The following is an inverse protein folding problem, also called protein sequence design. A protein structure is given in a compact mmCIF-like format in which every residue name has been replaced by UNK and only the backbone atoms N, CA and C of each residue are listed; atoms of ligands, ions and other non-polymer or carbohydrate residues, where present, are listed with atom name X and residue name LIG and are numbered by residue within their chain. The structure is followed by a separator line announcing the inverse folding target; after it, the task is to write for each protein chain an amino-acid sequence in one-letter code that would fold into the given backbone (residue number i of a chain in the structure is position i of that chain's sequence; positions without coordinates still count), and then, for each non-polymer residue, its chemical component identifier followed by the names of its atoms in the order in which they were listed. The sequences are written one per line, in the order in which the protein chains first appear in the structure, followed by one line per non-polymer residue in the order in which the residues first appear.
data_IF_878386970417
#
_entry.id   IF_878386970417
#
_cell.length_a   1.000
_cell.length_b   1.000
_cell.length_c   1.000
_cell.angle_alpha   90.00
_cell.angle_beta   90.00
_cell.angle_gamma   90.00
#
_symmetry.space_group_name_H-M   'P 1'
#
loop_
_entity.id
_entity.type
_entity.pdbx_description
1 polymer ?
#
# COMPACT_ATOMS: atom_id res chain seq x y z
N UNK A 1 -16.45 12.56 10.63
CA UNK A 1 -14.99 12.12 11.00
C UNK A 1 -14.53 10.94 9.83
N UNK A 2 -13.95 10.90 8.92
CA UNK A 2 -13.98 9.57 8.07
C UNK A 2 -12.71 8.89 8.68
N UNK A 3 -12.99 7.40 8.81
CA UNK A 3 -11.56 6.87 8.97
C UNK A 3 -11.13 5.46 7.77
N UNK A 4 -9.95 5.65 7.73
CA UNK A 4 -9.68 5.12 6.39
C UNK A 4 -8.26 3.56 6.80
N UNK A 5 -9.06 2.88 7.04
CA UNK A 5 -8.30 0.74 6.72
C UNK A 5 -7.00 1.04 5.96
N UNK A 6 -5.91 1.18 6.35
CA UNK A 6 -4.97 0.49 5.84
C UNK A 6 -5.09 -0.91 5.15
N UNK A 7 -4.70 -1.83 4.44
CA UNK A 7 -4.00 -2.98 4.66
C UNK A 7 -2.67 -3.08 5.08
N UNK A 8 -2.14 -4.20 6.06
CA UNK A 8 -1.29 -4.55 6.27
C UNK A 8 -0.53 -5.39 6.46
N UNK A 9 -0.12 -6.56 5.56
CA UNK A 9 0.19 -8.03 5.71
C UNK A 9 0.55 -8.94 7.30
N UNK A 10 0.87 -8.62 8.64
CA UNK A 10 0.87 -9.34 9.74
C UNK A 10 -0.40 -8.49 10.80
N UNK A 11 -1.06 -7.79 10.23
CA UNK A 11 -2.38 -8.06 10.82
C UNK A 11 -3.53 -8.78 10.67
N UNK A 12 -4.79 -8.21 11.23
CA UNK A 12 -5.69 -8.73 10.94
C UNK A 12 -6.41 -8.79 9.32
N UNK A 13 -6.22 -7.11 8.63
CA UNK A 13 -6.31 -6.92 7.79
C UNK A 13 -5.12 -6.86 6.49
N UNK A 14 -5.24 -7.64 5.65
CA UNK A 14 -4.21 -7.26 4.96
C UNK A 14 -4.48 -7.57 3.18
N UNK A 15 -5.34 -7.86 2.24
CA UNK A 15 -5.95 -8.28 1.63
C UNK A 15 -6.70 -7.47 1.38
N UNK A 16 -7.15 -7.25 -0.10
CA UNK A 16 -8.44 -5.96 -0.84
C UNK A 16 -9.95 -7.31 -0.29
N UNK A 17 -9.41 -8.68 -0.34
CA UNK A 17 -11.13 -8.93 0.38
C UNK A 17 -10.75 -8.88 1.63
N UNK A 18 -10.03 -9.10 2.84
CA UNK A 18 -10.01 -8.59 4.19
C UNK A 18 -10.66 -6.96 4.38
N UNK A 19 -10.34 -6.18 3.38
CA UNK A 19 -10.38 -4.70 3.60
C UNK A 19 -12.05 -5.27 3.25
N UNK A 20 -12.41 -5.21 2.34
CA UNK A 20 -14.14 -5.81 1.89
C UNK A 20 -14.84 -6.19 2.92
N UNK A 21 -14.35 -7.56 3.24
CA UNK A 21 -15.17 -7.83 4.43
C UNK A 21 -15.50 -6.86 5.72
N UNK A 22 -13.86 -6.17 6.33
CA UNK A 22 -14.29 -5.35 7.27
C UNK A 22 -15.16 -4.51 6.61
N UNK A 23 -15.16 -3.65 5.49
CA UNK A 23 -16.00 -2.93 5.92
C UNK A 23 -17.28 -3.17 5.65
N UNK A 24 -17.72 -4.20 4.99
CA UNK A 24 -18.81 -4.71 5.12
C UNK A 24 -19.59 -5.00 6.37
N UNK A 25 -18.39 -5.54 7.05
CA UNK A 25 -18.72 -5.90 8.41
C UNK A 25 -19.28 -4.70 9.45
N UNK A 26 -18.70 -3.75 9.38
CA UNK A 26 -18.77 -2.07 9.64
C UNK A 26 -20.21 -1.58 9.16
N UNK A 27 -19.92 -1.91 8.22
CA UNK A 27 -21.37 -0.94 7.37
C UNK A 27 -21.51 0.36 7.60
N UNK A 28 -20.90 0.97 7.68
CA UNK A 28 -20.78 2.48 8.21
C UNK A 28 -20.20 3.36 6.64
N UNK A 29 -20.42 4.04 5.99
CA UNK A 29 -20.03 5.01 4.88
C UNK A 29 -19.22 5.81 5.31
N UNK A 30 -18.64 5.84 6.52
CA UNK A 30 -17.52 6.50 7.06
C UNK A 30 -16.15 5.95 7.35
N UNK A 31 -16.91 4.47 7.33
CA UNK A 31 -15.32 3.92 7.05
C UNK A 31 -14.63 3.54 5.12
N UNK A 32 -13.89 3.89 5.19
CA UNK A 32 -12.68 4.00 3.76
C UNK A 32 -11.59 3.13 3.69
N UNK A 33 -11.23 2.69 3.01
CA UNK A 33 -9.61 2.62 2.52
C UNK A 33 -8.68 3.44 2.33
N UNK A 34 -7.85 3.17 3.29
CA UNK A 34 -6.30 4.09 2.86
C UNK A 34 -5.59 3.06 2.05
N UNK A 35 -5.47 3.31 0.82
CA UNK A 35 -5.17 2.47 -0.41
C UNK A 35 -3.44 2.03 -0.31
N UNK A 36 -3.06 1.02 -0.21
CA UNK A 36 -1.56 1.37 0.02
C UNK A 36 -1.52 0.31 -0.85
N UNK A 37 -0.19 0.31 -2.08
CA UNK A 37 -0.35 -0.72 -3.06
C UNK A 37 0.99 -1.44 -2.69
N UNK A 38 1.66 -1.00 -2.04
CA UNK A 38 2.78 -1.63 -2.07
C UNK A 38 2.67 -2.87 -0.84
N UNK A 39 1.70 -2.62 0.61
CA UNK A 39 1.15 -3.62 1.52
C UNK A 39 0.51 -4.95 0.58
N UNK A 40 -0.41 -3.93 -0.07
CA UNK A 40 -0.98 -5.42 -0.66
C UNK A 40 -0.63 -6.07 -2.16
N UNK A 41 0.39 -5.67 -2.68
CA UNK A 41 1.36 -6.12 -3.11
C UNK A 41 2.28 -7.48 -2.73
N UNK A 42 2.58 -6.77 -1.20
CA UNK A 42 3.60 -7.55 0.01
C UNK A 42 2.73 -9.02 0.68
N UNK A 43 1.33 -8.53 0.60
CA UNK A 43 0.23 -9.57 1.01
C UNK A 43 -0.17 -10.63 -0.27
N UNK A 44 1.18 -10.97 -1.02
CA UNK A 44 0.44 -11.31 -2.66
C UNK A 44 -0.29 -11.04 -3.37
N UNK A 45 -1.11 -9.97 -2.81
CA UNK A 45 -2.12 -9.42 -3.75
C UNK A 45 -1.67 -8.52 -5.50
N UNK A 46 -2.52 -8.63 -6.27
CA UNK A 46 -2.26 -8.07 -7.15
C UNK A 46 -2.66 -6.83 -7.02
N UNK A 47 -2.16 -5.65 -6.68
CA UNK A 47 -2.30 -4.32 -6.45
C UNK A 47 -2.99 -3.48 -7.50
N UNK A 48 -2.94 -3.88 -9.10
CA UNK A 48 -4.01 -3.17 -9.84
C UNK A 48 -5.38 -3.78 -9.82
N UNK A 49 -5.52 -4.98 -9.38
CA UNK A 49 -6.70 -5.92 -9.73
C UNK A 49 -7.34 -4.84 -8.27
N UNK A 50 -6.35 -4.90 -7.35
CA UNK A 50 -7.20 -4.79 -5.99
C UNK A 50 -7.58 -2.95 -5.96
N UNK A 51 -7.10 -2.28 -7.08
CA UNK A 51 -6.90 -0.79 -6.80
C UNK A 51 -8.74 -0.99 -7.73
N UNK A 52 -8.81 -1.38 -8.62
CA UNK A 52 -9.70 -1.65 -9.34
C UNK A 52 -11.23 -2.16 -8.61
N UNK A 53 -11.00 -2.64 -7.62
CA UNK A 53 -12.30 -2.94 -6.37
C UNK A 53 -11.94 -2.46 -5.33
N UNK A 54 -11.50 -1.48 -5.32
CA UNK A 54 -10.93 -0.91 -3.62
C UNK A 54 -11.53 0.76 -4.46
N UNK A 55 -11.13 1.20 -5.94
CA UNK A 55 -11.51 2.58 -6.00
C UNK A 55 -12.47 3.55 -5.35
N UNK A 56 -13.71 3.01 -5.31
CA UNK A 56 -15.07 3.23 -5.13
C UNK A 56 -14.85 4.12 -3.70
N UNK A 57 -13.98 2.78 -2.99
CA UNK A 57 -14.29 2.59 -1.32
C UNK A 57 -13.11 3.81 -0.66
N UNK A 58 -12.05 4.31 -1.58
CA UNK A 58 -10.62 5.04 -1.34
C UNK A 58 -11.09 6.30 -0.95
N UNK A 59 -10.56 6.42 0.73
CA UNK A 59 -10.39 7.79 0.89
C UNK A 59 -9.27 8.53 1.76
N UNK A 60 -8.48 7.57 1.31
CA UNK A 60 -7.01 7.86 1.61
C UNK A 60 -5.61 6.88 0.48
N UNK A 61 -4.56 7.42 0.31
CA UNK A 61 -3.43 6.56 -0.70
C UNK A 61 -1.78 6.65 0.19
N UNK A 62 -1.30 5.57 0.43
CA UNK A 62 -0.18 5.69 0.62
C UNK A 62 0.35 5.29 -0.58
N UNK A 63 1.21 5.90 -0.96
CA UNK A 63 2.11 5.72 -1.69
C UNK A 63 3.42 4.50 -1.08
N UNK A 64 3.76 3.46 -1.55
CA UNK A 64 4.49 2.24 -1.15
C UNK A 64 4.86 1.17 -2.68
N UNK A 65 6.10 1.27 -2.93
CA UNK A 65 6.57 0.44 -3.65
C UNK A 65 7.43 -0.65 -3.08
N UNK A 66 7.38 -1.74 -3.55
CA UNK A 66 7.75 -3.68 -3.55
C UNK A 66 8.85 -3.91 -4.07
N UNK A 67 9.46 -4.61 -4.12
CA UNK A 67 10.48 -5.74 -5.06
C UNK A 67 11.02 -6.60 -4.43
N UNK A 68 10.84 -7.89 -5.07
CA UNK A 68 10.53 -9.27 -4.62
C UNK A 68 12.29 -9.68 -4.63
N UNK A 69 12.90 -9.02 -4.91
CA UNK A 69 14.58 -9.20 -4.99
C UNK A 69 15.01 -8.26 -4.22
N UNK A 70 14.71 -7.49 -3.84
CA UNK A 70 15.35 -6.03 -3.08
C UNK A 70 15.74 -6.20 -1.25
N UNK A 71 15.43 -7.65 -1.05
CA UNK A 71 15.40 -7.85 0.92
C UNK A 71 16.84 -8.52 0.94
N UNK A 72 18.06 -8.56 1.14
CA UNK A 72 18.75 -9.24 2.57
C UNK A 72 17.65 -9.91 2.93
N UNK A 73 17.77 -10.71 4.20
CA UNK A 73 17.09 -11.17 5.40
C UNK A 73 17.02 -9.97 6.56
N UNK A 74 15.93 -8.90 6.34
CA UNK A 74 15.91 -7.78 7.57
C UNK A 74 14.87 -7.94 7.63
N UNK A 75 14.10 -8.73 8.22
CA UNK A 75 12.91 -9.07 9.63
C UNK A 75 12.13 -7.43 9.20
N UNK A 76 11.19 -6.79 8.39
CA UNK A 76 10.66 -5.72 8.11
C UNK A 76 9.83 -5.75 9.99
N UNK A 77 10.41 -6.71 11.05
CA UNK A 77 9.37 -6.94 12.05
C UNK A 77 10.07 -7.83 13.17
N UNK A 78 10.25 -7.46 14.31
CA UNK A 78 11.74 -8.04 15.47
C UNK A 78 9.96 -8.79 16.12
N UNK A 79 9.87 -9.98 16.63
CA UNK A 79 8.27 -10.07 17.48
C UNK A 79 9.11 -9.72 18.49
N UNK A 80 7.56 -9.11 19.56
CA UNK A 80 7.25 -8.45 20.46
C UNK A 80 6.89 -10.40 21.69
N UNK A 81 7.12 -9.72 22.97
CA UNK A 81 6.58 -10.79 23.53
C UNK A 81 4.93 -11.44 23.52
N UNK A 82 4.42 -12.49 22.90
CA UNK A 82 3.27 -12.77 22.61
C UNK A 82 2.60 -12.95 21.33
N UNK A 83 3.61 -12.60 20.42
CA UNK A 83 3.15 -12.60 19.01
C UNK A 83 3.64 -14.26 18.31
N UNK A 84 2.33 -14.55 17.71
CA UNK A 84 2.19 -16.14 17.67
C UNK A 84 3.40 -16.20 16.39
N UNK A 85 3.85 -17.39 16.12
CA UNK A 85 4.00 -17.90 14.64
C UNK A 85 3.57 -17.18 13.52
N UNK A 86 3.91 -15.85 12.96
CA UNK A 86 3.60 -15.44 11.80
C UNK A 86 3.56 -16.17 10.32
N UNK A 87 3.16 -16.21 9.43
CA UNK A 87 3.75 -16.98 7.92
C UNK A 87 4.89 -16.61 7.97
N UNK A 88 5.22 -17.56 6.79
CA UNK A 88 7.02 -16.75 6.43
C UNK A 88 6.75 -15.45 5.61
N UNK A 89 7.48 -14.44 6.03
CA UNK A 89 7.40 -13.11 5.50
C UNK A 89 7.19 -13.17 4.06
N UNK A 90 6.14 -13.26 3.37
CA UNK A 90 6.16 -13.51 1.76
C UNK A 90 6.24 -11.89 1.34
N UNK A 91 6.98 -12.58 0.58
CA UNK A 91 7.15 -11.07 -0.66
C UNK A 91 8.78 -10.29 -0.18
N UNK A 92 9.83 -10.11 0.14
CA UNK A 92 10.91 -8.63 0.31
C UNK A 92 10.59 -7.96 -0.67
N UNK A 93 11.22 -6.61 -0.35
CA UNK A 93 10.93 -5.45 0.42
C UNK A 93 10.85 -4.70 0.03
N UNK A 94 10.44 -3.48 0.82
CA UNK A 94 10.16 -2.35 0.33
C UNK A 94 10.67 -1.13 -0.22
N UNK A 95 11.34 -0.95 -1.41
CA UNK A 95 12.30 0.34 -2.38
C UNK A 95 11.22 1.45 -2.17
N UNK A 96 12.56 2.46 -3.43
CA UNK A 96 11.75 3.73 -3.54
C UNK A 96 10.74 3.84 -4.44
N UNK A 97 10.07 4.44 -4.89
CA UNK A 97 8.62 4.56 -6.08
C UNK A 97 9.20 4.35 -6.97
N UNK A 98 8.61 3.51 -7.66
CA UNK A 98 9.02 3.14 -9.04
C UNK A 98 10.83 2.55 -9.11
N UNK A 99 11.15 1.82 -8.41
CA UNK A 99 12.24 0.41 -8.40
C UNK A 99 11.83 -0.70 -7.83
N UNK A 100 10.34 -0.80 -7.83
CA UNK A 100 9.66 -2.13 -7.73
C UNK A 100 8.82 -2.37 -8.78
N UNK A 101 8.06 -3.47 -8.50
CA UNK A 101 6.96 -3.89 -8.96
C UNK A 101 5.64 -3.62 -8.82
N UNK A 102 5.12 -2.57 -8.45
CA UNK A 102 3.66 -2.44 -8.06
C UNK A 102 3.87 -1.36 -9.53
N UNK A 103 2.94 -1.49 -9.66
CA UNK A 103 2.24 -1.06 -11.30
C UNK A 103 1.51 0.78 -11.06
N UNK A 104 2.13 1.39 -10.36
CA UNK A 104 1.42 2.83 -9.75
C UNK A 104 1.06 3.49 -10.78
N UNK A 105 1.70 3.83 -12.21
CA UNK A 105 1.38 4.44 -13.31
C UNK A 105 -0.55 3.84 -13.67
N UNK A 106 -0.85 2.59 -13.63
CA UNK A 106 -2.19 1.84 -13.97
C UNK A 106 -3.03 2.13 -12.57
N UNK A 107 -2.69 2.25 -11.53
CA UNK A 107 -3.11 2.31 -10.14
C UNK A 107 -3.65 3.54 -10.01
N UNK A 108 -3.00 4.72 -10.28
CA UNK A 108 -3.31 6.54 -10.26
C UNK A 108 -4.08 6.44 -11.42
N UNK A 109 -4.13 5.90 -12.50
CA UNK A 109 -5.22 5.93 -13.51
C UNK A 109 -6.70 5.46 -13.19
N UNK A 110 -6.42 4.35 -12.23
CA UNK A 110 -7.64 3.87 -12.36
C UNK A 110 -8.32 4.46 -10.89
N UNK A 111 -7.74 4.67 -9.89
CA UNK A 111 -7.99 6.08 -8.70
C UNK A 111 -8.74 6.92 -9.22
N UNK A 112 -8.06 8.17 -10.41
CA UNK A 112 -8.34 9.01 -10.67
C UNK A 112 -10.02 8.65 -11.74
N UNK A 113 -9.75 7.86 -12.53
CA UNK A 113 -11.17 7.23 -13.16
C UNK A 113 -12.30 7.16 -12.22
N UNK A 114 -12.02 6.89 -10.81
CA UNK A 114 -12.81 6.81 -10.20
C UNK A 114 -13.58 7.45 -9.10
N UNK A 115 -12.63 9.23 -9.62
CA UNK A 115 -12.93 10.46 -9.07
C UNK A 115 -12.24 10.85 -7.52
N UNK A 116 -11.23 9.93 -7.10
CA UNK A 116 -10.39 10.25 -6.08
C UNK A 116 -9.14 11.68 -6.62
N UNK A 117 -9.89 12.50 -5.57
CA UNK A 117 -8.79 14.11 -5.40
C UNK A 117 -7.73 14.02 -4.59
N UNK A 118 -7.95 13.29 -3.67
CA UNK A 118 -7.33 13.38 -2.06
C UNK A 118 -5.45 12.98 -2.34
N UNK A 119 -5.20 13.35 -0.99
CA UNK A 119 -3.91 13.17 -1.00
C UNK A 119 -2.83 11.57 -1.33
N UNK A 120 -2.13 11.82 -2.09
CA UNK A 120 -1.03 10.83 -2.05
C UNK A 120 0.27 11.08 -1.34
N UNK A 121 0.48 10.05 -0.21
CA UNK A 121 1.41 10.32 0.72
C UNK A 121 2.57 9.27 0.46
N UNK A 122 3.78 9.38 0.27
CA UNK A 122 4.80 8.60 0.07
C UNK A 122 4.87 8.09 1.03
N UNK A 123 5.18 6.91 1.63
CA UNK A 123 5.43 6.12 3.04
C UNK A 123 7.25 5.25 2.76
N UNK A 124 8.08 5.42 3.42
CA UNK A 124 9.23 4.96 3.93
C UNK A 124 9.60 4.84 4.96
N UNK A 125 9.81 3.18 5.36
CA UNK A 125 9.66 2.66 6.59
C UNK A 125 11.33 1.90 6.72
N UNK A 126 11.93 1.02 6.20
CA UNK A 126 13.04 0.49 5.70
C UNK A 126 14.30 1.12 5.15
N UNK A 127 14.63 2.26 4.97
CA UNK A 127 15.71 2.89 4.53
C UNK A 127 16.47 3.83 6.19
N UNK A 128 17.59 4.24 5.56
CA UNK A 128 18.83 4.70 6.74
C UNK A 128 18.25 6.40 5.60
N UNK A 129 18.19 6.12 4.56
CA UNK A 129 18.33 7.82 3.84
C UNK A 129 16.81 7.90 3.45
N UNK A 130 15.61 7.32 4.07
CA UNK A 130 14.32 7.92 4.16
C UNK A 130 14.11 9.19 3.93
N UNK A 131 14.68 10.59 4.12
CA UNK A 131 14.51 11.85 3.29
C UNK A 131 15.01 11.77 1.69
N UNK A 132 16.09 11.67 1.52
CA UNK A 132 16.19 11.73 0.35
C UNK A 132 15.65 10.47 -0.78
N UNK A 133 15.08 9.14 -0.14
CA UNK A 133 14.04 8.61 -0.49
C UNK A 133 13.19 9.04 -0.77
N UNK A 134 12.32 9.72 0.26
CA UNK A 134 10.89 10.54 -0.08
C UNK A 134 11.06 11.76 -1.19
N UNK A 135 12.15 12.30 -1.22
CA UNK A 135 12.40 13.31 -2.52
C UNK A 135 12.48 12.43 -3.33
N UNK A 136 13.31 11.56 -3.72
CA UNK A 136 13.39 10.81 -5.28
C UNK A 136 11.76 10.03 -5.48
N UNK A 137 11.06 10.13 -4.65
CA UNK A 137 9.63 9.32 -4.74
C UNK A 137 8.60 10.58 -4.93
N UNK A 138 8.53 11.20 -4.82
CA UNK A 138 7.59 12.82 -4.71
C UNK A 138 7.90 13.11 -6.08
N UNK A 139 9.43 13.14 -6.28
CA UNK A 139 9.80 13.48 -8.29
C UNK A 139 8.91 12.65 -8.74
N UNK A 140 9.08 11.29 -9.00
CA UNK A 140 8.95 9.97 -9.64
C UNK A 140 7.24 10.42 -9.74
N UNK A 141 6.61 10.51 -8.61
CA UNK A 141 4.81 10.67 -8.27
C UNK A 141 4.73 11.75 -9.63
N UNK A 142 5.54 12.81 -9.34
CA UNK A 142 4.91 14.13 -10.10
C UNK A 142 5.04 13.87 -11.25
N UNK A 143 6.06 12.81 -11.50
CA UNK A 143 6.36 12.79 -13.37
C UNK A 143 5.08 11.50 -13.73
N UNK A 144 4.84 10.61 -12.90
CA UNK A 144 3.40 9.74 -13.12
C UNK A 144 2.37 10.38 -13.20
N UNK A 145 1.48 11.43 -12.38
CA UNK A 145 0.82 12.47 -12.34
C UNK A 145 0.73 13.27 -13.53
N UNK A 146 1.56 13.56 -13.90
CA UNK A 146 1.62 14.38 -15.45
C UNK A 146 1.30 13.28 -16.87
N UNK A 147 1.33 11.93 -16.60
CA UNK A 147 1.29 11.09 -17.89
C UNK A 147 -0.35 10.24 -17.80
N UNK A 148 -0.89 10.19 -16.12
CA UNK A 148 -1.59 9.06 -16.05
C UNK A 148 -3.21 10.69 -16.08
#
# INVERSE_FOLDING_TARGET
MVFCLEPWPPNLVRTDDDLLRMLDAVGDARMRVNFDGGNLWGAGCDSVAAARRLAPLVGHVHVKDWDRSAAPETPMWQPGPGDGPKPPNPVRGEVVLGEGEVDWPEILRILRGAGYDGWLVVERNSSKTREDDARIAVARLKSMLQKA
#
